data_IF_154403054267
#
_entry.id   IF_154403054267
#
_cell.length_a   1.000
_cell.length_b   1.000
_cell.length_c   1.000
_cell.angle_alpha   90.00
_cell.angle_beta   90.00
_cell.angle_gamma   90.00
#
_symmetry.space_group_name_H-M   'P 1'
#
loop_
_entity.id
_entity.type
_entity.pdbx_description
1 polymer ?
#
# COMPACT_ATOMS: atom_id res chain seq x y z
N UNK A 1 8.97 -1.36 16.62
CA UNK A 1 9.45 -0.01 16.55
C UNK A 1 8.27 1.07 16.31
N UNK A 2 8.13 1.93 17.51
CA UNK A 2 7.02 2.53 18.29
C UNK A 2 7.13 4.15 17.27
N UNK A 3 6.10 4.24 16.28
CA UNK A 3 6.37 5.54 15.90
C UNK A 3 5.83 6.40 16.91
N UNK A 4 6.72 7.44 16.95
CA UNK A 4 6.64 8.61 18.24
C UNK A 4 5.45 9.19 17.49
N UNK A 5 4.49 9.32 18.41
CA UNK A 5 3.20 9.68 18.01
C UNK A 5 2.43 11.11 18.60
N UNK A 6 4.06 12.25 18.69
CA UNK A 6 4.49 13.09 19.16
C UNK A 6 4.83 14.51 18.33
N UNK A 7 4.08 15.01 17.51
CA UNK A 7 4.11 16.14 16.36
C UNK A 7 2.84 16.82 16.78
N UNK A 8 1.71 16.23 16.95
CA UNK A 8 0.39 16.74 16.98
C UNK A 8 -0.38 17.13 18.74
N UNK A 9 0.40 16.27 19.32
CA UNK A 9 0.12 16.41 21.13
C UNK A 9 0.49 17.69 21.77
N UNK A 10 2.28 18.54 21.87
CA UNK A 10 3.24 18.73 22.18
C UNK A 10 3.46 19.91 22.03
N UNK A 11 3.30 20.77 20.97
CA UNK A 11 2.69 21.82 20.82
C UNK A 11 1.51 22.87 20.58
N UNK A 12 1.58 23.13 21.66
CA UNK A 12 0.83 24.49 22.07
C UNK A 12 -0.62 24.44 21.77
N UNK A 13 -1.35 24.53 22.13
CA UNK A 13 -3.33 25.24 21.53
C UNK A 13 -2.87 26.61 21.08
N UNK A 14 -2.14 27.08 20.11
CA UNK A 14 -1.92 28.65 19.76
C UNK A 14 -3.33 28.61 18.69
N UNK A 15 -4.75 28.68 18.66
CA UNK A 15 -5.49 28.92 17.35
C UNK A 15 -4.73 29.35 16.28
N UNK A 16 -4.48 28.62 15.64
CA UNK A 16 -3.42 28.76 14.37
C UNK A 16 -4.96 28.86 13.33
N UNK A 17 -5.53 29.63 12.84
CA UNK A 17 -6.85 29.74 12.62
C UNK A 17 -6.67 30.62 11.58
N UNK A 18 -5.53 31.37 11.19
CA UNK A 18 -5.42 31.76 9.94
C UNK A 18 -4.98 31.28 8.49
N UNK A 19 -5.36 31.53 7.38
CA UNK A 19 -4.79 31.08 5.54
C UNK A 19 -3.19 31.05 5.77
N UNK A 20 -2.98 32.36 6.48
CA UNK A 20 -1.10 32.46 6.09
C UNK A 20 -0.65 31.85 6.93
N UNK A 21 -1.03 31.47 8.60
CA UNK A 21 -0.36 30.43 9.42
C UNK A 21 -0.44 29.12 9.04
N UNK A 22 -1.82 28.59 8.62
CA UNK A 22 -1.85 27.09 8.35
C UNK A 22 -1.34 26.89 6.60
N UNK A 23 -0.73 27.91 5.98
CA UNK A 23 0.01 27.19 4.94
C UNK A 23 1.43 27.35 5.32
N UNK A 24 1.75 28.28 6.11
CA UNK A 24 3.54 28.67 6.76
C UNK A 24 3.72 26.94 7.25
N UNK A 25 2.95 26.79 8.28
CA UNK A 25 3.09 24.89 9.04
C UNK A 25 2.94 24.22 7.96
N UNK A 26 2.11 23.79 7.39
CA UNK A 26 2.37 22.92 6.01
C UNK A 26 3.59 23.06 5.23
N UNK A 27 3.93 24.10 4.75
CA UNK A 27 5.18 24.38 4.49
C UNK A 27 6.55 23.96 5.22
N UNK A 28 6.41 24.39 6.64
CA UNK A 28 7.29 23.85 7.29
C UNK A 28 7.34 22.56 7.89
N UNK A 29 6.44 21.35 7.54
CA UNK A 29 6.07 20.13 7.77
C UNK A 29 6.80 19.33 6.71
N UNK A 30 5.95 19.98 6.04
CA UNK A 30 6.91 19.37 4.62
C UNK A 30 8.77 20.24 4.44
N UNK A 31 9.25 20.72 5.14
CA UNK A 31 10.77 20.96 5.23
C UNK A 31 11.11 19.95 5.91
N UNK A 32 10.85 19.88 7.14
CA UNK A 32 10.92 18.76 8.35
C UNK A 32 11.03 17.60 7.74
N UNK A 33 9.78 17.11 7.04
CA UNK A 33 9.46 16.04 6.27
C UNK A 33 10.84 15.41 5.12
N UNK A 34 11.15 16.44 4.53
CA UNK A 34 12.18 16.11 3.60
C UNK A 34 13.67 16.32 4.15
N UNK A 35 13.91 16.36 5.89
CA UNK A 35 14.72 16.55 6.20
C UNK A 35 15.41 14.79 6.28
N UNK A 36 14.11 13.75 6.66
CA UNK A 36 14.29 12.57 7.09
C UNK A 36 13.55 11.64 6.37
N UNK A 37 13.06 12.11 4.60
CA UNK A 37 12.37 10.94 3.74
C UNK A 37 12.43 11.63 2.12
N UNK A 38 12.85 10.59 1.66
CA UNK A 38 12.90 10.96 -0.29
C UNK A 38 11.32 11.42 -0.57
N UNK A 39 11.24 12.98 -1.48
CA UNK A 39 10.39 13.37 -1.70
C UNK A 39 9.11 12.36 -2.58
N UNK A 40 9.38 10.95 -2.94
CA UNK A 40 8.59 10.19 -3.22
C UNK A 40 8.18 9.55 -2.59
N UNK A 41 8.28 8.73 -1.31
CA UNK A 41 7.93 8.26 -0.36
C UNK A 41 6.66 9.37 0.64
N UNK A 42 7.29 10.54 0.73
CA UNK A 42 6.68 11.82 1.01
C UNK A 42 5.70 11.84 0.44
N UNK A 43 5.67 12.46 -1.45
CA UNK A 43 4.35 12.28 -1.81
C UNK A 43 3.25 10.87 -2.06
N UNK A 44 4.00 10.04 -1.87
CA UNK A 44 3.29 8.84 -2.25
C UNK A 44 2.04 8.57 -1.07
N UNK A 45 2.73 8.44 0.17
CA UNK A 45 2.26 7.87 1.80
C UNK A 45 2.13 8.85 2.90
N UNK A 46 3.34 9.17 2.95
CA UNK A 46 3.06 10.45 4.29
C UNK A 46 2.36 11.36 4.45
N UNK A 47 2.00 12.19 3.54
CA UNK A 47 1.29 13.42 2.82
C UNK A 47 -0.07 12.67 3.13
N UNK A 48 -0.53 11.46 1.92
CA UNK A 48 -1.57 11.13 2.05
C UNK A 48 -2.14 10.73 3.12
N UNK A 49 -1.79 10.08 4.35
CA UNK A 49 -1.83 9.48 5.76
C UNK A 49 -2.24 10.87 6.57
N UNK A 50 -1.28 11.94 6.30
CA UNK A 50 -1.15 13.08 7.18
C UNK A 50 -2.90 13.63 6.82
N UNK A 51 -2.85 13.64 5.42
CA UNK A 51 -4.08 14.49 5.06
C UNK A 51 -5.40 13.53 5.35
N UNK A 52 -5.56 12.23 5.19
CA UNK A 52 -6.67 11.12 6.23
C UNK A 52 -6.55 11.43 7.65
N UNK A 53 -5.99 11.97 8.13
CA UNK A 53 -5.75 11.95 9.78
C UNK A 53 -6.61 13.26 9.47
N UNK A 54 -6.16 14.30 9.32
CA UNK A 54 -7.12 15.75 9.33
C UNK A 54 -7.99 15.56 8.39
N UNK A 55 -8.67 14.59 7.55
CA UNK A 55 -9.76 14.54 6.99
C UNK A 55 -10.58 13.81 8.11
N UNK A 56 -10.41 12.76 8.86
CA UNK A 56 -10.94 12.19 9.92
C UNK A 56 -11.38 13.82 11.34
N UNK A 57 -10.40 14.52 11.49
CA UNK A 57 -10.46 15.20 12.55
C UNK A 57 -11.71 15.73 12.21
N UNK A 58 -11.43 16.60 10.57
CA UNK A 58 -12.48 17.47 10.58
C UNK A 58 -14.26 16.94 10.52
N UNK A 59 -14.19 15.58 10.06
CA UNK A 59 -15.40 14.69 10.20
C UNK A 59 -16.15 13.85 11.26
N UNK A 60 -15.08 14.01 12.50
CA UNK A 60 -15.68 13.88 14.10
C UNK A 60 -15.35 15.63 14.74
N UNK A 61 -15.38 16.72 14.18
CA UNK A 61 -15.80 17.84 14.65
C UNK A 61 -14.32 18.14 15.75
N UNK A 62 -13.70 17.72 15.51
CA UNK A 62 -12.26 18.18 16.19
C UNK A 62 -11.26 19.06 15.74
N UNK A 63 -11.56 19.58 14.82
CA UNK A 63 -11.54 20.31 13.97
C UNK A 63 -12.14 21.26 13.44
N UNK A 64 -12.78 22.20 13.59
CA UNK A 64 -14.18 23.07 13.35
C UNK A 64 -13.54 23.69 12.08
N UNK A 65 -14.76 23.53 11.21
CA UNK A 65 -14.56 25.10 9.90
C UNK A 65 -15.13 26.05 10.21
N UNK A 66 -14.35 27.28 10.05
CA UNK A 66 -14.26 28.65 10.00
C UNK A 66 -14.09 29.49 8.89
N UNK A 67 -14.72 30.43 8.82
CA UNK A 67 -14.80 31.32 7.60
C UNK A 67 -12.79 32.05 7.33
N UNK A 68 -12.17 31.21 8.44
CA UNK A 68 -10.39 32.19 8.81
C UNK A 68 -9.83 30.92 8.59
N UNK A 69 -9.91 29.37 8.63
CA UNK A 69 -9.19 28.35 8.47
C UNK A 69 -9.80 27.19 7.20
N UNK A 70 -10.80 27.69 6.59
CA UNK A 70 -11.33 27.07 5.42
C UNK A 70 -11.98 27.86 4.39
N UNK A 71 -12.05 27.40 3.33
CA UNK A 71 -12.47 28.26 1.97
C UNK A 71 -13.59 27.01 1.38
N UNK A 72 -14.22 27.58 0.52
CA UNK A 72 -14.68 26.82 -0.67
C UNK A 72 -14.45 26.80 -1.99
N UNK A 73 -13.93 25.74 -2.56
CA UNK A 73 -13.81 25.54 -4.06
C UNK A 73 -14.78 24.77 -4.75
N UNK A 74 -14.58 24.83 -6.42
CA UNK A 74 -15.57 23.75 -7.09
C UNK A 74 -14.41 23.24 -7.72
N UNK A 75 -14.40 21.99 -8.11
CA UNK A 75 -13.45 21.28 -8.71
C UNK A 75 -14.93 20.33 -9.60
N UNK A 76 -14.36 20.08 -11.29
CA UNK A 76 -14.81 18.68 -11.69
C UNK A 76 -14.83 16.99 -11.09
N UNK A 77 -16.00 16.28 -11.16
CA UNK A 77 -15.48 15.02 -10.94
C UNK A 77 -14.48 14.17 -12.77
N UNK A 78 -13.32 13.61 -12.25
CA UNK A 78 -13.09 13.44 -13.66
C UNK A 78 -13.70 11.67 -14.22
N UNK A 79 -14.53 10.95 -13.31
CA UNK A 79 -15.10 10.09 -14.21
C UNK A 79 -16.79 10.23 -14.65
N UNK A 80 -17.36 11.71 -14.04
CA UNK A 80 -18.37 11.89 -14.44
C UNK A 80 -18.70 13.69 -15.18
N UNK A 81 -18.05 14.79 -15.33
CA UNK A 81 -17.49 15.86 -15.89
C UNK A 81 -18.19 16.86 -14.72
N UNK A 82 -18.95 15.97 -13.79
CA UNK A 82 -19.75 16.69 -13.31
C UNK A 82 -18.91 18.10 -12.29
N UNK A 83 -19.52 19.33 -12.23
CA UNK A 83 -18.82 20.04 -11.21
C UNK A 83 -19.06 20.19 -9.84
N UNK A 84 -18.46 20.04 -8.77
CA UNK A 84 -19.35 19.90 -7.63
C UNK A 84 -18.50 20.87 -6.62
N UNK A 85 -19.30 21.59 -5.91
CA UNK A 85 -18.72 22.32 -4.56
C UNK A 85 -18.20 21.34 -3.43
N UNK A 86 -17.41 21.88 -3.14
CA UNK A 86 -16.76 21.90 -1.57
C UNK A 86 -16.02 22.41 -0.61
N UNK A 87 -16.39 22.17 0.67
CA UNK A 87 -15.90 23.01 1.69
C UNK A 87 -14.91 22.17 2.43
N UNK A 88 -13.51 22.81 2.13
CA UNK A 88 -12.74 22.11 2.81
C UNK A 88 -11.12 23.28 4.01
N UNK A 89 -10.92 23.16 4.71
CA UNK A 89 -9.74 23.12 5.95
C UNK A 89 -8.56 23.53 4.83
N UNK A 90 -7.65 24.58 5.43
CA UNK A 90 -6.35 25.09 4.26
C UNK A 90 -5.58 24.13 4.42
N UNK A 91 -5.52 23.27 5.30
CA UNK A 91 -4.24 22.40 5.44
C UNK A 91 -4.40 21.15 4.48
N UNK A 92 -5.83 21.30 4.23
CA UNK A 92 -5.93 20.01 3.37
C UNK A 92 -5.23 20.68 1.32
N UNK A 93 -5.06 21.97 1.90
CA UNK A 93 -5.43 22.23 0.05
C UNK A 93 -3.47 22.78 0.57
N UNK A 94 -2.83 23.12 1.19
CA UNK A 94 -1.29 23.80 1.43
C UNK A 94 -0.33 21.67 2.22
N UNK A 95 -0.99 20.88 2.64
CA UNK A 95 -0.05 19.98 2.81
C UNK A 95 -0.02 19.29 1.70
N UNK A 96 0.17 19.07 0.74
CA UNK A 96 0.62 18.72 -0.66
C UNK A 96 1.86 19.37 -1.15
N UNK A 97 2.33 18.44 -2.27
CA UNK A 97 3.37 19.24 -3.11
C UNK A 97 2.39 20.34 -4.35
N UNK A 98 3.70 20.70 -5.09
CA UNK A 98 3.08 21.10 -5.85
C UNK A 98 2.74 20.95 -7.48
N UNK A 99 1.68 20.76 -8.17
CA UNK A 99 1.77 20.00 -9.52
C UNK A 99 3.04 19.85 -10.18
N UNK A 100 4.21 20.70 -10.35
CA UNK A 100 5.49 20.76 -11.04
C UNK A 100 6.11 19.38 -10.52
N UNK A 101 6.26 19.34 -8.92
CA UNK A 101 6.71 18.40 -8.20
C UNK A 101 5.99 16.91 -8.44
N UNK A 102 4.95 16.53 -8.31
CA UNK A 102 4.31 15.54 -9.09
C UNK A 102 4.79 15.34 -10.23
N UNK A 103 4.56 15.99 -11.13
CA UNK A 103 5.02 15.47 -12.25
C UNK A 103 5.84 15.43 -12.54
N UNK A 104 6.99 15.66 -12.07
CA UNK A 104 8.46 15.42 -11.99
C UNK A 104 8.63 13.91 -11.48
N UNK A 105 7.90 13.29 -10.41
CA UNK A 105 7.96 12.41 -9.69
C UNK A 105 7.12 11.19 -10.41
N UNK A 106 6.72 11.25 -11.52
CA UNK A 106 5.64 10.47 -12.04
C UNK A 106 6.90 10.58 -13.21
N UNK A 107 7.25 11.61 -13.90
CA UNK A 107 8.19 11.10 -15.08
C UNK A 107 9.33 9.94 -14.37
N UNK A 108 9.98 10.58 -13.60
CA UNK A 108 11.23 9.47 -13.03
C UNK A 108 10.21 8.04 -12.70
N UNK A 109 9.46 8.19 -12.25
CA UNK A 109 9.35 6.42 -12.32
C UNK A 109 8.71 5.86 -13.46
N UNK A 110 8.29 6.81 -14.73
CA UNK A 110 8.03 6.62 -16.02
C UNK A 110 8.98 6.17 -16.81
N UNK A 111 9.80 6.92 -16.17
CA UNK A 111 11.54 6.35 -16.87
C UNK A 111 12.26 5.36 -16.13
N UNK A 112 11.89 4.95 -14.86
CA UNK A 112 12.54 4.17 -14.17
C UNK A 112 12.01 2.66 -14.92
N UNK A 113 10.51 2.85 -14.96
CA UNK A 113 9.91 1.78 -15.46
C UNK A 113 10.22 1.29 -16.73
N UNK A 114 10.01 2.02 -17.67
CA UNK A 114 10.70 2.14 -19.68
C UNK A 114 11.89 1.19 -19.33
N UNK A 115 13.03 1.64 -18.31
CA UNK A 115 14.26 1.23 -18.41
C UNK A 115 14.70 0.10 -17.97
N UNK A 116 13.66 -0.44 -17.39
CA UNK A 116 13.39 -1.79 -16.30
C UNK A 116 12.59 -2.89 -17.63
N UNK A 117 11.74 -2.25 -18.59
CA UNK A 117 10.99 -3.17 -19.51
C UNK A 117 11.96 -3.02 -20.71
N UNK A 118 12.93 -2.50 -20.75
CA UNK A 118 13.93 -2.15 -22.23
C UNK A 118 15.06 -2.88 -21.74
N UNK A 119 15.72 -3.29 -20.68
CA UNK A 119 16.39 -4.44 -19.83
C UNK A 119 15.88 -4.97 -19.03
N UNK A 120 15.52 -6.33 -19.95
CA UNK A 120 15.08 -7.41 -19.55
C UNK A 120 16.26 -8.41 -18.70
N UNK A 121 15.95 -8.75 -17.65
CA UNK A 121 16.43 -10.15 -17.36
C UNK A 121 16.19 -11.26 -17.84
N UNK A 122 16.50 -11.95 -18.71
CA UNK A 122 16.25 -13.69 -18.73
C UNK A 122 16.60 -14.41 -17.49
N UNK A 123 15.63 -15.51 -17.31
CA UNK A 123 15.22 -16.13 -15.97
C UNK A 123 15.33 -17.53 -17.21
N UNK A 124 16.10 -18.58 -16.79
CA UNK A 124 16.00 -19.77 -16.67
C UNK A 124 15.31 -20.35 -16.09
N UNK A 125 14.18 -20.80 -16.58
CA UNK A 125 12.84 -21.66 -16.57
C UNK A 125 13.13 -22.82 -15.45
N UNK A 126 14.21 -23.38 -16.06
CA UNK A 126 14.59 -24.98 -15.26
C UNK A 126 14.94 -24.55 -13.99
N UNK A 127 16.54 -24.12 -13.73
CA UNK A 127 16.41 -23.19 -12.27
C UNK A 127 16.01 -22.61 -11.24
N UNK A 128 14.67 -21.79 -11.93
CA UNK A 128 13.49 -20.87 -11.43
C UNK A 128 12.54 -21.92 -10.75
N UNK A 129 11.94 -22.85 -11.39
CA UNK A 129 11.25 -23.93 -10.94
C UNK A 129 12.17 -24.99 -10.07
N UNK A 130 12.99 -25.25 -10.08
CA UNK A 130 14.03 -26.19 -9.43
C UNK A 130 14.20 -25.41 -8.03
N UNK A 131 14.20 -24.61 -7.85
CA UNK A 131 14.77 -23.46 -6.82
C UNK A 131 13.50 -22.98 -5.73
N UNK A 132 12.46 -23.20 -6.71
CA UNK A 132 11.24 -22.78 -6.19
C UNK A 132 10.41 -24.35 -5.36
N UNK A 133 10.72 -25.18 -6.03
CA UNK A 133 10.43 -26.21 -5.77
C UNK A 133 11.32 -27.08 -4.27
N UNK A 134 12.68 -26.06 -4.30
CA UNK A 134 13.54 -26.59 -2.80
C UNK A 134 12.86 -25.97 -2.00
N UNK A 135 12.45 -24.62 -1.98
CA UNK A 135 12.09 -23.73 -0.76
C UNK A 135 10.65 -24.28 -0.23
N UNK A 136 10.24 -24.61 -1.74
CA UNK A 136 8.52 -25.17 -0.49
C UNK A 136 8.43 -26.32 0.09
N UNK A 137 9.63 -27.60 0.01
CA UNK A 137 9.99 -28.26 0.69
C UNK A 137 11.34 -28.01 1.92
N UNK A 138 11.12 -26.66 1.95
CA UNK A 138 12.33 -26.22 3.27
C UNK A 138 11.62 -26.58 4.38
N UNK A 139 12.57 -27.75 5.22
CA UNK A 139 12.31 -28.28 6.99
C UNK A 139 11.87 -27.05 7.78
N UNK A 140 10.80 -27.33 8.69
CA UNK A 140 10.48 -26.56 9.79
C UNK A 140 11.65 -26.51 10.62
N UNK A 141 12.75 -27.28 10.44
CA UNK A 141 13.96 -26.51 11.43
C UNK A 141 14.50 -25.81 10.98
N UNK A 142 14.52 -25.23 9.81
CA UNK A 142 15.13 -24.13 9.50
C UNK A 142 15.30 -22.86 9.64
N UNK A 143 16.06 -21.96 9.81
CA UNK A 143 15.84 -20.86 10.17
C UNK A 143 15.16 -19.92 8.72
N UNK A 144 14.54 -18.78 8.98
CA UNK A 144 13.80 -18.12 7.75
C UNK A 144 12.96 -19.02 7.37
N UNK A 145 12.13 -20.31 7.94
CA UNK A 145 11.21 -20.87 6.79
C UNK A 145 10.11 -20.00 6.57
N UNK A 146 9.64 -19.59 7.38
CA UNK A 146 8.55 -18.39 6.93
C UNK A 146 8.76 -17.62 5.64
N UNK A 147 9.95 -16.57 5.72
CA UNK A 147 10.46 -16.53 4.54
C UNK A 147 10.51 -17.12 3.11
N UNK A 148 11.12 -18.15 3.28
CA UNK A 148 11.33 -19.04 2.02
C UNK A 148 9.87 -19.72 1.63
N UNK A 149 9.18 -19.90 2.38
CA UNK A 149 8.22 -20.55 1.97
C UNK A 149 6.95 -19.55 1.52
N UNK A 150 6.84 -18.03 1.97
CA UNK A 150 6.52 -17.22 1.41
C UNK A 150 7.13 -16.91 -0.08
N UNK A 151 8.06 -17.06 -0.40
CA UNK A 151 9.15 -16.38 -1.29
C UNK A 151 8.85 -17.41 -2.43
N UNK A 152 8.52 -18.85 -1.90
CA UNK A 152 8.39 -19.97 -2.90
C UNK A 152 6.74 -20.01 -3.27
N UNK A 153 5.77 -19.55 -2.26
CA UNK A 153 4.52 -20.01 -2.67
C UNK A 153 4.19 -18.42 -3.55
N UNK A 154 4.72 -17.49 -3.00
CA UNK A 154 4.58 -16.24 -4.04
C UNK A 154 4.64 -16.28 -5.53
N UNK A 155 6.30 -17.20 -6.01
CA UNK A 155 6.92 -17.13 -7.05
C UNK A 155 5.98 -18.44 -7.98
N UNK A 156 5.60 -19.31 -6.99
CA UNK A 156 4.80 -20.48 -7.57
C UNK A 156 3.37 -20.29 -8.11
N UNK A 157 2.65 -19.28 -7.44
CA UNK A 157 1.50 -18.73 -7.88
C UNK A 157 1.32 -17.39 -8.54
N UNK A 158 2.80 -16.45 -8.62
CA UNK A 158 2.51 -14.63 -8.89
C UNK A 158 1.56 -13.94 -8.53
N UNK A 159 1.12 -14.52 -7.15
CA UNK A 159 0.48 -13.36 -6.07
C UNK A 159 1.38 -12.36 -5.68
N UNK A 160 0.72 -11.51 -5.07
CA UNK A 160 1.67 -10.50 -4.24
C UNK A 160 1.81 -11.12 -2.24
N UNK A 161 2.72 -11.14 -2.31
CA UNK A 161 3.50 -11.64 -1.32
C UNK A 161 2.53 -10.88 0.40
N UNK A 162 1.55 -10.42 0.42
CA UNK A 162 0.56 -9.69 1.03
C UNK A 162 -0.89 -10.52 1.33
N UNK A 163 -1.31 -10.94 -0.75
CA UNK A 163 -2.26 -11.88 -0.74
C UNK A 163 -1.84 -13.29 0.10
N UNK A 164 -0.42 -14.20 -0.20
CA UNK A 164 -0.06 -14.97 0.18
C UNK A 164 0.35 -14.93 1.38
N UNK A 165 0.30 -13.70 2.48
CA UNK A 165 0.43 -13.77 3.85
C UNK A 165 -0.98 -13.58 4.69
N UNK A 166 -1.63 -12.82 4.25
CA UNK A 166 -2.97 -12.50 5.25
C UNK A 166 -4.09 -12.54 4.42
N UNK A 167 -4.20 -11.95 3.22
CA UNK A 167 -5.18 -11.99 2.06
C UNK A 167 -6.05 -12.99 1.20
N UNK A 168 -5.35 -13.93 0.95
CA UNK A 168 -5.36 -14.95 -0.01
C UNK A 168 -6.04 -16.11 0.21
N UNK A 169 -7.48 -16.06 -0.24
CA UNK A 169 -7.50 -17.65 0.35
C UNK A 169 -7.50 -18.02 -1.66
N UNK A 170 -6.67 -19.77 -1.15
CA UNK A 170 -6.96 -20.85 -1.97
C UNK A 170 -7.30 -21.68 -2.06
N UNK A 171 -8.07 -22.60 -2.77
CA UNK A 171 -8.50 -24.01 -3.18
C UNK A 171 -8.16 -24.80 -4.05
N UNK A 172 -8.42 -26.25 -4.05
CA UNK A 172 -7.80 -26.99 -4.96
C UNK A 172 -8.98 -27.02 -6.09
N UNK A 173 -8.66 -26.96 -7.70
CA UNK A 173 -9.47 -27.17 -8.70
C UNK A 173 -9.35 -28.63 -8.99
N UNK A 174 -10.01 -28.78 -10.14
CA UNK A 174 -9.83 -30.39 -10.38
C UNK A 174 -8.96 -30.51 -11.52
N UNK A 175 -7.92 -28.92 -11.97
CA UNK A 175 -6.94 -29.02 -12.66
C UNK A 175 -5.54 -29.16 -11.76
N UNK A 176 -4.57 -29.84 -12.10
CA UNK A 176 -3.46 -30.17 -11.80
C UNK A 176 -2.61 -29.11 -11.43
N UNK A 177 -2.62 -28.30 -12.13
CA UNK A 177 -2.21 -26.58 -12.02
C UNK A 177 -2.83 -25.32 -12.17
N UNK A 178 -3.93 -25.49 -11.46
CA UNK A 178 -4.97 -24.54 -11.05
C UNK A 178 -5.54 -24.20 -9.31
N UNK A 179 -5.33 -23.36 -8.82
CA UNK A 179 -6.09 -23.10 -7.88
C UNK A 179 -7.02 -21.70 -8.40
N UNK A 180 -7.73 -22.28 -7.31
CA UNK A 180 -9.29 -20.95 -7.03
C UNK A 180 -8.52 -19.89 -5.97
N UNK A 181 -8.77 -18.66 -6.36
CA UNK A 181 -7.81 -17.41 -5.48
C UNK A 181 -9.40 -16.64 -5.28
N UNK A 182 -9.14 -16.42 -4.20
CA UNK A 182 -10.20 -14.60 -3.53
C UNK A 182 -8.61 -13.93 -2.62
N UNK A 183 -9.12 -12.38 -2.39
CA UNK A 183 -8.53 -12.09 -1.93
C UNK A 183 -7.80 -10.69 -2.66
N UNK A 184 -7.85 -10.37 -3.77
CA UNK A 184 -7.03 -10.15 -4.92
C UNK A 184 -6.83 -8.23 -3.93
N UNK A 185 -5.78 -7.99 -4.25
CA UNK A 185 -5.18 -6.43 -3.48
C UNK A 185 -5.54 -5.56 -4.80
N UNK A 186 -5.80 -4.48 -4.31
CA UNK A 186 -5.94 -3.27 -5.05
C UNK A 186 -7.29 -3.26 -5.76
N UNK A 187 -8.17 -3.59 -5.59
CA UNK A 187 -9.76 -3.31 -6.03
C UNK A 187 -10.35 -2.78 -5.03
N UNK A 188 -11.34 -1.87 -5.38
CA UNK A 188 -12.48 -1.40 -4.75
C UNK A 188 -12.82 -2.24 -3.77
N UNK A 189 -13.86 -2.43 -2.56
CA UNK A 189 -14.08 -3.39 -1.57
C UNK A 189 -15.29 -3.64 -1.81
N UNK A 190 -16.35 -3.47 -3.39
CA UNK A 190 -17.35 -4.05 -3.92
C UNK A 190 -17.48 -5.35 -4.69
N UNK A 191 -16.11 -5.32 -5.23
CA UNK A 191 -15.81 -6.19 -5.94
C UNK A 191 -14.84 -7.14 -5.37
N UNK A 192 -15.14 -7.99 -4.72
CA UNK A 192 -14.65 -8.92 -4.66
C UNK A 192 -14.31 -10.30 -5.31
N UNK A 193 -13.60 -10.18 -6.24
CA UNK A 193 -13.37 -11.03 -7.19
C UNK A 193 -12.64 -12.26 -7.06
N UNK A 194 -13.37 -13.52 -7.05
CA UNK A 194 -12.78 -14.97 -7.42
C UNK A 194 -12.28 -15.21 -8.51
N UNK A 195 -11.11 -16.14 -8.91
CA UNK A 195 -10.76 -16.56 -10.26
C UNK A 195 -10.02 -17.39 -9.92
N UNK A 196 -10.14 -18.11 -11.01
CA UNK A 196 -8.96 -19.70 -11.01
C UNK A 196 -7.21 -18.83 -11.28
N UNK A 197 -6.18 -19.27 -10.92
CA UNK A 197 -4.93 -18.82 -11.23
C UNK A 197 -4.20 -20.35 -11.32
N UNK A 198 -3.44 -19.51 -12.23
CA UNK A 198 -2.09 -20.57 -12.85
C UNK A 198 -1.40 -21.18 -11.47
N UNK A 199 -0.56 -22.10 -11.69
CA UNK A 199 0.61 -22.42 -10.53
C UNK A 199 1.54 -23.21 -11.69
N UNK A 200 3.16 -22.99 -11.51
CA UNK A 200 4.07 -23.69 -11.90
C UNK A 200 4.46 -24.91 -11.80
N UNK A 201 4.34 -24.86 -10.11
CA UNK A 201 4.03 -26.40 -9.88
C UNK A 201 2.91 -26.99 -9.57
N UNK A 202 2.96 -27.88 -9.49
CA UNK A 202 1.17 -29.14 -9.00
C UNK A 202 0.93 -28.70 -7.61
N UNK A 203 -0.07 -28.12 -8.02
CA UNK A 203 -1.59 -27.40 -7.08
C UNK A 203 -1.59 -28.01 -6.11
N UNK A 204 -1.72 -29.24 -5.53
CA UNK A 204 -1.33 -30.09 -4.29
C UNK A 204 -0.15 -29.74 -3.77
N UNK A 205 0.84 -29.67 -4.16
CA UNK A 205 2.06 -29.36 -3.88
C UNK A 205 2.06 -28.11 -3.13
N UNK A 206 1.73 -27.38 -4.02
CA UNK A 206 1.29 -25.76 -3.87
C UNK A 206 0.70 -25.55 -2.30
N UNK A 207 -0.73 -26.03 -2.33
CA UNK A 207 -1.66 -26.03 -1.42
C UNK A 207 -1.49 -26.44 -0.26
N UNK A 208 0.11 -28.03 -0.27
CA UNK A 208 0.21 -28.63 0.76
C UNK A 208 1.28 -27.37 2.02
N UNK A 209 1.83 -26.90 1.44
CA UNK A 209 3.07 -25.64 1.25
C UNK A 209 2.12 -24.72 2.19
N UNK A 210 1.01 -23.81 1.44
CA UNK A 210 0.27 -22.76 1.64
C UNK A 210 -0.39 -23.30 3.62
N UNK A 211 -0.51 -24.23 3.57
CA UNK A 211 -1.00 -24.88 4.88
C UNK A 211 -0.24 -24.64 5.69
N UNK A 212 0.84 -25.50 5.38
CA UNK A 212 2.21 -25.65 6.29
C UNK A 212 2.16 -24.61 6.91
N UNK A 213 2.62 -22.96 5.38
CA UNK A 213 2.77 -21.78 5.81
C UNK A 213 2.53 -21.49 6.81
N UNK A 214 0.44 -21.37 6.67
CA UNK A 214 0.17 -20.49 7.95
C UNK A 214 -0.21 -21.42 9.01
N UNK A 215 1.02 -22.61 9.18
CA UNK A 215 0.10 -23.04 10.62
C UNK A 215 1.34 -22.62 11.36
N UNK A 216 2.84 -22.18 10.80
CA UNK A 216 3.64 -21.14 11.33
C UNK A 216 3.33 -19.98 12.29
N UNK A 217 4.06 -20.03 13.89
CA UNK A 217 3.04 -19.20 14.41
C UNK A 217 2.75 -17.88 14.02
N UNK A 218 3.61 -17.33 13.82
CA UNK A 218 4.05 -15.53 13.31
C UNK A 218 3.01 -15.51 12.31
N UNK A 219 2.57 -16.45 11.32
CA UNK A 219 1.72 -16.56 10.34
C UNK A 219 0.51 -16.23 10.44
N UNK A 220 0.04 -17.35 11.30
CA UNK A 220 -0.98 -17.82 12.01
C UNK A 220 -1.63 -16.67 12.78
N UNK A 221 -0.82 -15.39 13.63
CA UNK A 221 -1.22 -14.33 13.77
C UNK A 221 -1.65 -13.22 12.89
N UNK A 222 -1.38 -13.37 11.41
CA UNK A 222 -1.60 -12.76 10.53
C UNK A 222 -2.92 -12.80 9.40
N UNK A 223 -3.36 -13.76 9.55
CA UNK A 223 -4.60 -14.29 9.10
C UNK A 223 -5.56 -13.50 9.22
N UNK A 224 -6.34 -12.52 8.61
CA UNK A 224 -7.53 -11.73 8.54
C UNK A 224 -7.25 -10.49 9.44
N UNK A 225 -5.96 -10.10 9.46
CA UNK A 225 -5.64 -8.36 9.57
C UNK A 225 -5.90 -8.05 8.80
N UNK A 226 -6.61 -6.47 8.71
CA UNK A 226 -6.75 -6.23 7.67
C UNK A 226 -5.42 -5.42 7.32
N UNK A 227 -4.91 -5.06 6.15
CA UNK A 227 -3.63 -4.40 5.46
C UNK A 227 -4.18 -2.86 5.81
N UNK A 228 -2.86 -2.22 6.64
CA UNK A 228 -2.51 -0.69 6.47
C UNK A 228 -2.39 -0.39 5.16
#
# INVERSE_FOLDING_TARGET
MSVKSSLIGSRTSQTINSKDAIQSLCEQEITLLEEGYPKSTIASDILAKYRNAITKAIEHNHIPLTPNNSHHYTYQKQDTGETVEAHSHYALTYLKYDSQTYQQLRNQTTEINNQRQDNLQPIHLSTYTQQIQKLLHTPNTEPDQDLKLAIAIASATGRRHTEVLSKGTFTLTNHPYLLHFEGQQKKPSQDETSFDILTILPATEVMSAIESFRTIPVIAHLHGLPSS
#
